data_IF_622529681923
#
_entry.id   IF_622529681923
#
_cell.length_a   1.000
_cell.length_b   1.000
_cell.length_c   1.000
_cell.angle_alpha   90.00
_cell.angle_beta   90.00
_cell.angle_gamma   90.00
#
_symmetry.space_group_name_H-M   'P 1'
#
loop_
_entity.id
_entity.type
_entity.pdbx_description
1 polymer ?
#
# COMPACT_ATOMS: atom_id res chain seq x y z
N UNK A 1 33.73 -32.85 -14.66
CA UNK A 1 34.05 -31.55 -15.47
C UNK A 1 32.65 -31.53 -16.35
N UNK A 2 31.54 -30.07 -16.69
CA UNK A 2 30.81 -30.10 -17.23
C UNK A 2 30.75 -30.34 -18.93
N UNK A 3 30.11 -31.19 -19.12
CA UNK A 3 30.17 -31.78 -20.76
C UNK A 3 29.92 -29.90 -21.47
N UNK A 4 30.40 -29.61 -22.87
CA UNK A 4 30.16 -28.80 -23.80
C UNK A 4 28.47 -28.44 -24.20
N UNK A 5 27.73 -29.75 -24.16
CA UNK A 5 26.96 -29.62 -24.16
C UNK A 5 26.15 -29.12 -23.44
N UNK A 6 26.39 -29.11 -21.94
CA UNK A 6 26.05 -29.05 -20.72
C UNK A 6 25.72 -27.39 -20.73
N UNK A 7 27.03 -26.63 -21.04
CA UNK A 7 27.44 -25.28 -21.10
C UNK A 7 26.41 -24.25 -22.57
N UNK A 8 26.29 -25.32 -23.73
CA UNK A 8 25.48 -24.82 -24.45
C UNK A 8 23.95 -24.97 -23.71
N UNK A 9 23.33 -25.97 -23.88
CA UNK A 9 21.78 -26.01 -22.83
C UNK A 9 21.61 -24.67 -21.37
N UNK A 10 22.67 -24.85 -20.95
CA UNK A 10 22.82 -23.66 -19.86
C UNK A 10 22.82 -22.16 -20.44
N UNK A 11 23.43 -21.80 -21.10
CA UNK A 11 23.57 -20.61 -22.25
C UNK A 11 22.13 -19.87 -22.87
N UNK A 12 21.36 -21.23 -24.06
CA UNK A 12 20.31 -21.42 -24.24
C UNK A 12 19.39 -20.96 -22.75
N UNK A 13 19.13 -21.74 -21.74
CA UNK A 13 18.02 -21.51 -20.70
C UNK A 13 18.44 -19.95 -20.38
N UNK A 14 19.43 -19.45 -20.29
CA UNK A 14 20.01 -17.98 -19.76
C UNK A 14 19.36 -17.11 -20.60
N UNK A 15 19.76 -17.05 -22.06
CA UNK A 15 19.05 -16.44 -22.67
C UNK A 15 17.58 -16.29 -23.23
N UNK A 16 16.69 -17.81 -23.31
CA UNK A 16 16.01 -17.71 -22.95
C UNK A 16 15.15 -16.83 -21.27
N UNK A 17 15.07 -17.05 -20.48
CA UNK A 17 15.37 -16.19 -19.48
C UNK A 17 15.80 -14.73 -19.15
N UNK A 18 16.67 -14.14 -19.98
CA UNK A 18 16.59 -12.80 -20.15
C UNK A 18 15.52 -12.24 -21.06
N UNK A 19 14.99 -13.09 -21.96
CA UNK A 19 13.84 -12.53 -23.12
C UNK A 19 12.55 -12.86 -22.26
N UNK A 20 12.31 -13.36 -21.04
CA UNK A 20 11.09 -13.54 -20.42
C UNK A 20 10.80 -12.39 -19.36
N UNK A 21 12.33 -11.30 -18.62
CA UNK A 21 12.44 -10.73 -17.82
C UNK A 21 12.71 -9.55 -18.79
N UNK A 22 13.47 -9.18 -19.51
CA UNK A 22 12.99 -8.05 -20.26
C UNK A 22 11.07 -7.76 -21.00
N UNK A 23 10.73 -9.17 -21.25
CA UNK A 23 9.45 -8.80 -21.49
C UNK A 23 8.42 -8.29 -20.36
N UNK A 24 8.53 -9.25 -19.21
CA UNK A 24 7.97 -8.75 -17.96
C UNK A 24 8.22 -7.45 -17.73
N UNK A 25 9.53 -6.86 -17.63
CA UNK A 25 10.13 -5.21 -17.34
C UNK A 25 9.37 -4.52 -18.03
N UNK A 26 9.05 -4.47 -19.64
CA UNK A 26 8.23 -3.75 -20.43
C UNK A 26 6.51 -3.99 -19.57
N UNK A 27 6.04 -4.88 -19.37
CA UNK A 27 4.98 -4.56 -19.37
C UNK A 27 4.34 -4.69 -17.92
N UNK A 28 5.81 -4.73 -16.79
CA UNK A 28 5.50 -3.58 -15.37
C UNK A 28 5.58 -2.21 -15.73
N UNK A 29 6.66 -1.74 -16.78
CA UNK A 29 6.50 -0.13 -17.27
C UNK A 29 5.11 0.03 -17.89
N UNK A 30 4.64 -0.71 -18.58
CA UNK A 30 3.11 -0.07 -19.20
C UNK A 30 2.18 0.21 -17.89
N UNK A 31 1.81 -0.76 -16.76
CA UNK A 31 1.41 -0.69 -16.14
C UNK A 31 1.76 0.46 -15.21
N UNK A 32 3.08 0.46 -14.84
CA UNK A 32 3.19 2.15 -13.93
C UNK A 32 2.79 2.61 -14.33
N UNK A 33 2.77 3.60 -15.77
CA UNK A 33 2.63 4.51 -16.63
C UNK A 33 1.05 4.47 -16.44
N UNK A 34 -0.03 3.71 -16.98
CA UNK A 34 -1.38 3.59 -16.77
C UNK A 34 -1.45 3.95 -14.71
N UNK A 35 -0.84 3.80 -13.70
CA UNK A 35 -1.04 4.03 -12.66
C UNK A 35 -0.65 5.14 -12.07
N UNK A 36 0.38 5.88 -12.83
CA UNK A 36 0.67 7.49 -12.63
C UNK A 36 -0.06 8.14 -13.17
N UNK A 37 -0.80 7.90 -14.73
CA UNK A 37 -1.49 8.77 -15.27
C UNK A 37 -2.95 8.82 -14.48
N UNK A 38 -3.03 7.93 -14.02
CA UNK A 38 -4.76 7.94 -13.04
C UNK A 38 -4.56 8.61 -12.05
N UNK A 39 -3.48 8.30 -11.29
CA UNK A 39 -3.13 9.08 -10.27
C UNK A 39 -2.80 10.59 -10.56
N UNK A 40 -2.75 10.84 -11.43
CA UNK A 40 -2.10 12.66 -11.88
C UNK A 40 -3.76 12.97 -12.17
N UNK A 41 -4.62 12.10 -12.56
CA UNK A 41 -6.00 12.69 -13.29
C UNK A 41 -6.68 12.85 -12.24
N UNK A 42 -5.72 12.11 -10.56
CA UNK A 42 -7.30 12.18 -9.58
C UNK A 42 -6.91 13.29 -9.15
N UNK A 43 -5.44 13.98 -8.90
CA UNK A 43 -4.94 15.03 -7.71
C UNK A 43 -5.87 16.42 -8.05
N UNK A 44 -6.26 16.95 -9.16
CA UNK A 44 -7.33 17.77 -9.08
C UNK A 44 -8.36 17.87 -8.27
N UNK A 45 -9.24 16.84 -8.71
CA UNK A 45 -10.00 16.15 -7.44
C UNK A 45 -9.70 16.61 -5.80
N UNK A 46 -8.89 15.58 -5.94
CA UNK A 46 -8.69 15.52 -4.49
C UNK A 46 -7.96 17.06 -4.10
N UNK A 47 -7.64 17.81 -4.52
CA UNK A 47 -7.39 18.68 -4.26
C UNK A 47 -8.07 20.06 -4.21
N UNK A 48 -9.19 20.04 -4.78
CA UNK A 48 -10.56 20.64 -4.95
C UNK A 48 -11.54 20.35 -3.33
N UNK A 49 -11.42 18.79 -3.19
CA UNK A 49 -12.38 18.29 -1.87
C UNK A 49 -11.50 18.51 -0.65
N UNK A 50 -10.12 18.60 -0.55
CA UNK A 50 -9.71 18.84 0.28
C UNK A 50 -9.75 20.39 0.77
N UNK A 51 -9.82 21.94 -0.44
CA UNK A 51 -10.46 22.47 -0.14
C UNK A 51 -11.71 22.90 0.17
N UNK A 52 -12.94 22.16 0.19
CA UNK A 52 -14.26 22.29 0.58
C UNK A 52 -13.71 21.48 1.47
N UNK A 53 -13.57 20.66 2.34
CA UNK A 53 -13.47 20.24 3.83
C UNK A 53 -12.41 21.45 4.57
N UNK A 54 -11.46 22.04 4.25
CA UNK A 54 -11.15 22.74 4.96
C UNK A 54 -11.99 24.28 5.30
N UNK A 55 -12.77 24.67 4.07
CA UNK A 55 -13.06 25.48 4.15
C UNK A 55 -14.59 24.95 5.32
N UNK A 56 -15.20 23.81 4.95
CA UNK A 56 -16.12 23.85 5.64
C UNK A 56 -15.84 23.52 7.19
N UNK A 57 -14.74 22.89 7.61
CA UNK A 57 -14.19 22.83 9.02
C UNK A 57 -13.77 24.23 9.29
N UNK A 58 -13.22 25.21 8.24
CA UNK A 58 -13.31 26.68 9.10
C UNK A 58 -14.39 27.28 9.25
N UNK A 59 -15.53 27.28 8.62
CA UNK A 59 -16.86 27.43 9.00
C UNK A 59 -17.62 27.39 10.23
N UNK A 60 -17.22 26.72 10.88
CA UNK A 60 -18.17 25.56 12.34
C UNK A 60 -17.43 26.52 13.38
N UNK A 61 -18.19 27.33 13.77
CA UNK A 61 -18.27 28.54 14.93
C UNK A 61 -18.27 27.25 16.03
N UNK A 62 -19.26 26.60 15.90
CA UNK A 62 -19.56 25.91 17.07
C UNK A 62 -19.21 24.37 16.93
N UNK A 63 -18.03 24.01 17.49
CA UNK A 63 -17.48 22.35 17.60
C UNK A 63 -18.22 21.28 18.17
N UNK A 64 -19.12 21.96 19.02
CA UNK A 64 -19.89 20.67 19.69
C UNK A 64 -21.18 20.33 19.20
N UNK A 65 -21.52 21.12 18.54
CA UNK A 65 -22.70 20.67 17.41
C UNK A 65 -22.18 20.45 16.24
N UNK A 66 -20.98 20.08 15.06
CA UNK A 66 -20.44 20.21 14.26
C UNK A 66 -20.24 18.30 14.54
N UNK A 67 -20.70 18.04 12.90
CA UNK A 67 -20.08 16.90 12.54
C UNK A 67 -18.97 15.87 13.06
N UNK A 68 -19.24 14.83 13.98
CA UNK A 68 -17.59 14.44 14.46
C UNK A 68 -17.14 13.81 12.88
N UNK A 69 -17.40 13.93 12.10
CA UNK A 69 -16.51 13.36 10.82
C UNK A 69 -15.37 14.83 10.60
N UNK A 70 -15.86 15.67 10.87
CA UNK A 70 -15.04 17.64 10.51
C UNK A 70 -14.83 18.21 12.17
N UNK A 71 -15.31 17.48 13.37
CA UNK A 71 -14.56 17.84 14.32
C UNK A 71 -14.02 17.35 15.39
N UNK A 72 -13.84 15.95 14.70
CA UNK A 72 -13.07 14.95 15.55
C UNK A 72 -13.71 14.45 16.91
N UNK A 73 -13.85 13.10 17.07
CA UNK A 73 -13.76 12.69 18.79
C UNK A 73 -13.92 13.47 19.99
N UNK A 74 -12.52 14.29 19.66
CA UNK A 74 -12.00 14.72 21.03
C UNK A 74 -11.27 13.49 21.93
N UNK A 75 -11.07 12.40 21.22
CA UNK A 75 -10.32 11.36 22.52
C UNK A 75 -9.72 10.72 21.38
N UNK A 76 -8.07 10.80 22.01
CA UNK A 76 -7.42 10.28 21.24
C UNK A 76 -6.82 8.81 21.78
N UNK A 77 -7.99 8.08 22.03
CA UNK A 77 -7.66 6.56 22.90
C UNK A 77 -7.08 5.64 22.41
N UNK A 78 -8.37 5.53 21.04
CA UNK A 78 -8.48 4.33 19.75
C UNK A 78 -7.77 5.00 18.42
N UNK A 79 -6.88 4.44 18.00
CA UNK A 79 -6.19 4.46 16.59
C UNK A 79 -6.68 3.64 15.71
N UNK A 80 -6.85 3.70 14.31
CA UNK A 80 -7.14 2.85 13.45
C UNK A 80 -6.06 3.21 12.33
N UNK A 81 -5.24 2.19 12.15
CA UNK A 81 -3.97 2.29 11.28
C UNK A 81 -4.40 1.31 9.97
N UNK A 82 -4.39 1.54 9.05
CA UNK A 82 -4.63 0.75 7.90
C UNK A 82 -3.26 0.64 7.08
N UNK A 83 -3.14 -0.65 6.81
CA UNK A 83 -1.59 -0.95 6.20
C UNK A 83 -1.97 -1.26 4.92
N UNK A 84 -1.00 -0.91 4.04
CA UNK A 84 -1.42 -0.79 2.70
C UNK A 84 -0.09 -1.77 1.99
N UNK A 85 -0.21 -2.89 1.76
CA UNK A 85 1.08 -3.58 0.90
C UNK A 85 0.82 -3.77 -0.58
N UNK A 86 1.86 -4.82 -0.97
CA UNK A 86 2.03 -4.93 -2.56
C UNK A 86 0.87 -6.25 -2.75
N UNK A 87 0.02 -6.34 -3.61
CA UNK A 87 -0.88 -7.60 -3.88
C UNK A 87 -0.13 -8.84 -4.45
N UNK A 88 0.78 -8.25 -5.23
CA UNK A 88 2.38 -9.56 -5.62
C UNK A 88 3.29 -9.64 -5.06
N UNK A 89 4.19 -10.65 -5.16
CA UNK A 89 5.52 -10.67 -4.75
C UNK A 89 6.32 -10.07 -5.83
N UNK A 90 7.85 -10.14 -6.06
CA UNK A 90 8.59 -9.82 -6.78
C UNK A 90 8.20 -8.01 -6.32
N UNK A 91 8.32 -7.56 -5.08
CA UNK A 91 8.31 -5.72 -5.24
C UNK A 91 9.76 -5.77 -4.54
N UNK A 92 10.72 -6.74 -4.12
CA UNK A 92 12.12 -6.57 -3.33
C UNK A 92 11.57 -6.14 -2.20
N UNK A 93 12.08 -5.40 -1.39
CA UNK A 93 11.73 -4.86 0.09
C UNK A 93 10.84 -3.94 0.80
N UNK A 94 9.33 -3.63 -0.24
CA UNK A 94 8.84 -2.87 -0.32
C UNK A 94 7.63 -3.21 1.00
N UNK A 95 7.45 -4.51 0.86
CA UNK A 95 6.08 -5.17 1.95
C UNK A 95 6.84 -5.02 3.08
N UNK A 96 8.49 -6.19 3.71
CA UNK A 96 8.94 -5.95 4.09
C UNK A 96 9.48 -4.56 5.00
N UNK A 97 9.31 -3.37 4.38
CA UNK A 97 10.02 -2.15 4.68
C UNK A 97 8.38 -1.56 5.74
N UNK A 98 7.51 -1.67 4.94
CA UNK A 98 6.31 -1.32 5.17
C UNK A 98 5.81 -1.94 6.95
N UNK A 99 6.66 -3.68 7.13
CA UNK A 99 5.65 -4.18 8.04
C UNK A 99 6.93 -3.64 9.07
N UNK A 100 8.07 -3.32 8.97
CA UNK A 100 8.95 -3.33 9.80
C UNK A 100 8.45 -1.78 10.31
N UNK A 101 8.29 -0.99 9.38
CA UNK A 101 7.92 0.56 9.92
C UNK A 101 6.40 0.71 10.69
N UNK A 102 5.50 -0.11 10.53
CA UNK A 102 4.26 -0.40 10.96
C UNK A 102 4.50 -1.14 12.43
N UNK A 103 5.29 -2.25 12.13
CA UNK A 103 5.34 -2.39 14.08
C UNK A 103 6.10 -1.71 14.56
N UNK A 104 7.17 -0.70 14.46
CA UNK A 104 7.72 0.20 14.89
C UNK A 104 6.75 1.41 15.58
N UNK A 105 5.85 1.43 14.66
CA UNK A 105 4.64 2.54 14.67
C UNK A 105 3.98 2.32 16.21
N UNK A 106 3.50 0.54 15.80
CA UNK A 106 2.56 0.58 16.44
C UNK A 106 3.00 0.13 18.23
N UNK A 107 4.11 -0.17 18.41
CA UNK A 107 5.06 -0.39 19.47
C UNK A 107 4.98 0.94 20.51
N UNK A 108 5.05 2.01 19.64
CA UNK A 108 4.88 3.29 20.00
C UNK A 108 3.32 3.95 20.94
N UNK A 109 2.44 3.36 20.08
CA UNK A 109 1.11 3.60 20.13
C UNK A 109 1.14 2.85 21.50
N UNK A 110 1.09 1.54 21.69
CA UNK A 110 0.96 0.92 22.88
C UNK A 110 1.67 0.89 23.93
N UNK A 111 2.57 1.40 23.65
CA UNK A 111 3.64 1.73 24.82
C UNK A 111 2.93 3.19 25.23
N UNK A 112 2.17 4.43 24.66
CA UNK A 112 1.47 5.34 25.27
C UNK A 112 -0.24 4.89 25.54
N UNK A 113 0.04 3.85 25.97
CA UNK A 113 -1.26 3.33 27.00
C UNK A 113 -2.63 3.18 25.74
N UNK A 114 -2.19 3.40 24.78
CA UNK A 114 -3.69 3.50 23.52
C UNK A 114 -4.18 2.38 22.99
N UNK A 115 -5.51 2.33 22.44
CA UNK A 115 -6.08 1.18 21.87
C UNK A 115 -5.57 1.24 20.17
N UNK A 116 -4.92 0.01 19.88
CA UNK A 116 -4.58 0.27 18.89
C UNK A 116 -5.51 -0.81 17.54
N UNK A 117 -6.47 -0.73 17.12
CA UNK A 117 -6.99 -1.35 15.74
C UNK A 117 -6.61 -1.30 14.52
N UNK A 118 -6.12 -2.46 13.55
CA UNK A 118 -5.28 -2.69 12.60
C UNK A 118 -6.13 -2.98 11.57
N UNK A 119 -6.24 -2.32 10.20
CA UNK A 119 -6.40 -2.93 8.96
C UNK A 119 -5.53 -3.34 8.11
N UNK A 120 -5.55 -4.41 7.19
CA UNK A 120 -4.87 -4.98 6.47
C UNK A 120 -5.42 -5.10 5.09
N UNK A 121 -4.62 -3.87 4.18
CA UNK A 121 -4.90 -4.02 2.64
C UNK A 121 -4.58 -5.30 2.24
N UNK A 122 -4.86 -6.43 2.19
CA UNK A 122 -4.11 -7.48 1.02
C UNK A 122 -5.13 -7.91 0.26
N UNK A 123 -5.16 -8.64 -0.51
CA UNK A 123 -5.84 -9.32 -1.91
C UNK A 123 -5.89 -10.72 -1.33
N UNK A 124 -4.90 -11.18 -0.52
CA UNK A 124 -4.21 -12.27 0.39
C UNK A 124 -5.10 -12.79 1.42
N UNK A 125 -5.35 -11.78 2.19
CA UNK A 125 -6.33 -11.83 3.70
C UNK A 125 -7.87 -11.96 3.94
N UNK A 126 -8.00 -11.73 2.16
CA UNK A 126 -9.56 -12.26 2.02
C UNK A 126 -9.41 -13.53 1.80
N UNK A 127 -8.78 -14.25 0.95
CA UNK A 127 -8.66 -15.58 0.63
C UNK A 127 -8.50 -16.24 1.59
N UNK A 128 -7.41 -15.83 2.52
CA UNK A 128 -7.32 -17.10 3.70
C UNK A 128 -8.37 -16.89 5.03
N UNK A 129 -9.15 -16.47 4.87
CA UNK A 129 -10.69 -15.62 5.88
C UNK A 129 -11.89 -16.73 4.93
N UNK A 130 -11.35 -16.88 4.33
CA UNK A 130 -12.99 -17.14 3.54
C UNK A 130 -12.09 -19.17 3.44
N UNK A 131 -11.07 -19.35 3.95
CA UNK A 131 -10.70 -21.05 3.92
C UNK A 131 -11.40 -21.49 4.75
N UNK A 132 -11.42 -20.57 5.97
CA UNK A 132 -11.28 -21.44 7.63
C UNK A 132 -12.89 -20.88 8.36
N UNK A 133 -14.01 -21.04 7.45
CA UNK A 133 -15.11 -20.55 7.60
C UNK A 133 -16.14 -21.91 7.04
#
# INVERSE_FOLDING_TARGET
MASLDDLKKRIASVKSTQKITKAMKMVAAAKLRRAQESAEKGRPYSEKMNNVILNLSNGISDKENAPKLLSGTGQEKTHLCVVMTSDRGLCGGFNSNIIKKAKSYFAKILDEGKELKIITCLLYTSDAADEYS
#
